data_IF_107773001195
#
_entry.id   IF_107773001195
#
_cell.length_a   1.000
_cell.length_b   1.000
_cell.length_c   1.000
_cell.angle_alpha   90.00
_cell.angle_beta   90.00
_cell.angle_gamma   90.00
#
_symmetry.space_group_name_H-M   'P 1'
#
loop_
_entity.id
_entity.type
_entity.pdbx_description
1 polymer ?
#
# COMPACT_ATOMS: atom_id res chain seq x y z
N UNK A 1 31.93 -2.87 10.47
CA UNK A 1 31.67 -1.89 9.24
C UNK A 1 31.11 -0.68 9.91
N UNK A 2 31.44 0.40 9.39
CA UNK A 2 30.76 1.99 9.69
C UNK A 2 29.51 1.98 8.53
N UNK A 3 28.31 1.88 8.88
CA UNK A 3 27.25 2.23 8.09
C UNK A 3 27.61 3.17 6.88
N UNK A 4 28.02 4.21 7.56
CA UNK A 4 28.12 5.82 6.93
C UNK A 4 26.92 6.35 6.66
N UNK A 5 26.07 6.20 7.60
CA UNK A 5 24.53 7.17 7.44
C UNK A 5 24.90 8.30 7.13
N UNK A 6 25.75 9.21 6.93
CA UNK A 6 25.56 10.74 6.81
C UNK A 6 26.29 10.74 5.28
N UNK A 7 27.11 9.55 4.74
CA UNK A 7 27.83 9.81 3.53
C UNK A 7 26.88 10.43 2.63
N UNK A 8 26.78 11.65 1.59
CA UNK A 8 26.29 12.03 0.91
C UNK A 8 26.02 11.41 -0.81
N UNK A 9 24.63 11.59 -0.89
CA UNK A 9 24.01 10.64 -1.87
C UNK A 9 23.73 11.59 -3.07
N UNK A 10 23.89 11.19 -4.10
CA UNK A 10 23.70 11.79 -5.32
C UNK A 10 22.28 12.14 -5.95
N UNK A 11 21.86 13.39 -5.47
CA UNK A 11 20.44 13.70 -4.92
C UNK A 11 19.41 13.45 -6.84
N UNK A 12 18.72 12.30 -6.50
CA UNK A 12 17.89 12.28 -7.36
C UNK A 12 16.77 13.31 -7.67
N UNK A 13 16.82 13.95 -8.97
CA UNK A 13 16.10 15.46 -9.18
C UNK A 13 14.24 15.31 -8.64
N UNK A 14 13.90 13.85 -8.60
CA UNK A 14 12.31 13.79 -8.83
C UNK A 14 11.86 13.21 -7.39
N UNK A 15 10.72 12.54 -7.36
CA UNK A 15 10.10 11.28 -6.66
C UNK A 15 10.67 10.13 -6.58
N UNK A 16 11.10 9.39 -5.98
CA UNK A 16 11.23 7.71 -5.27
C UNK A 16 10.14 7.43 -6.57
N UNK A 17 10.21 6.07 -7.00
CA UNK A 17 9.16 5.33 -7.42
C UNK A 17 7.72 5.59 -6.68
N UNK A 18 8.41 4.69 -5.13
CA UNK A 18 7.64 4.29 -4.52
C UNK A 18 6.57 5.37 -4.15
N UNK A 19 7.21 6.84 -3.72
CA UNK A 19 6.03 7.89 -3.82
C UNK A 19 5.66 8.26 -4.73
N UNK A 20 5.83 8.06 -5.89
CA UNK A 20 4.91 8.13 -7.20
C UNK A 20 3.68 7.33 -7.26
N UNK A 21 3.90 6.18 -6.99
CA UNK A 21 3.31 5.22 -6.84
C UNK A 21 2.18 5.24 -5.75
N UNK A 22 2.83 6.07 -4.34
CA UNK A 22 1.81 6.19 -3.20
C UNK A 22 0.93 7.49 -3.44
N UNK A 23 1.49 8.25 -4.13
CA UNK A 23 0.40 9.83 -4.11
C UNK A 23 -0.39 9.71 -5.37
N UNK A 24 -0.17 8.77 -6.06
CA UNK A 24 -1.63 8.05 -7.00
C UNK A 24 -2.17 7.44 -6.21
N UNK A 25 -1.73 6.22 -5.86
CA UNK A 25 -2.59 5.38 -4.87
C UNK A 25 -3.46 6.40 -4.19
N UNK A 26 -2.83 7.21 -3.17
CA UNK A 26 -3.49 8.46 -2.50
C UNK A 26 -4.63 9.30 -3.32
N UNK A 27 -4.25 9.88 -4.26
CA UNK A 27 -5.11 10.71 -4.92
C UNK A 27 -6.44 9.68 -5.37
N UNK A 28 -5.75 8.77 -5.94
CA UNK A 28 -7.40 7.78 -6.20
C UNK A 28 -8.12 7.01 -4.94
N UNK A 29 -7.42 6.98 -4.14
CA UNK A 29 -8.51 6.30 -2.92
C UNK A 29 -9.31 7.79 -2.22
N UNK A 30 -8.50 9.10 -2.37
CA UNK A 30 -9.50 10.32 -2.16
C UNK A 30 -10.30 10.76 -2.79
N UNK A 31 -10.59 10.56 -4.28
CA UNK A 31 -11.40 10.60 -5.15
C UNK A 31 -12.39 9.65 -4.57
N UNK A 32 -12.15 8.21 -4.77
CA UNK A 32 -13.06 7.52 -3.48
C UNK A 32 -13.51 7.85 -2.59
N UNK A 33 -13.34 8.39 -1.10
CA UNK A 33 -13.67 8.88 -0.24
C UNK A 33 -14.39 9.97 -0.73
N UNK A 34 -14.55 10.24 -1.60
CA UNK A 34 -15.36 11.90 -1.82
C UNK A 34 -16.29 11.28 -2.44
N UNK A 35 -16.44 10.26 -3.18
CA UNK A 35 -17.91 9.34 -4.16
C UNK A 35 -18.53 8.61 -3.13
N UNK A 36 -18.22 7.84 -2.28
CA UNK A 36 -18.74 7.63 -1.17
C UNK A 36 -18.78 7.72 0.51
N UNK A 37 -18.33 9.16 0.44
CA UNK A 37 -18.71 10.11 1.22
C UNK A 37 -19.54 9.81 2.51
N UNK A 38 -21.10 9.58 2.22
CA UNK A 38 -22.58 9.88 2.63
C UNK A 38 -22.19 8.65 3.62
N UNK A 39 -22.00 7.40 3.06
CA UNK A 39 -22.10 5.82 3.39
C UNK A 39 -20.88 5.71 4.27
N UNK A 40 -19.62 6.60 4.16
CA UNK A 40 -18.76 6.21 5.15
C UNK A 40 -18.86 6.90 6.97
N UNK A 41 -18.23 5.84 7.33
CA UNK A 41 -18.48 6.46 8.95
C UNK A 41 -17.72 7.58 9.52
N UNK A 42 -16.05 7.45 9.13
CA UNK A 42 -15.42 8.46 9.45
C UNK A 42 -14.70 9.24 8.01
N UNK A 43 -15.58 9.67 7.09
CA UNK A 43 -14.67 10.43 5.62
C UNK A 43 -13.65 11.74 5.82
N UNK A 44 -14.07 12.36 7.09
CA UNK A 44 -13.42 13.54 6.82
C UNK A 44 -12.01 13.48 7.62
N UNK A 45 -11.92 12.00 8.83
CA UNK A 45 -10.14 11.73 9.04
C UNK A 45 -9.72 10.91 8.21
N UNK A 46 -10.66 10.21 7.66
CA UNK A 46 -9.59 9.58 6.22
C UNK A 46 -8.85 10.55 4.96
N UNK A 47 -10.13 11.68 4.94
CA UNK A 47 -9.31 12.85 3.99
C UNK A 47 -8.32 13.79 4.74
N UNK A 48 -8.23 13.52 5.83
CA UNK A 48 -7.20 14.60 6.34
C UNK A 48 -6.09 13.44 6.36
N UNK A 49 -5.69 12.50 6.88
CA UNK A 49 -4.76 11.62 7.19
C UNK A 49 -4.38 11.46 5.47
N UNK A 50 -4.82 11.49 4.38
CA UNK A 50 -4.64 11.48 3.00
C UNK A 50 -4.15 12.87 2.96
N UNK A 51 -4.07 14.04 3.40
CA UNK A 51 -3.39 15.65 3.38
C UNK A 51 -2.59 15.29 3.76
N UNK A 52 -2.19 14.44 5.23
CA UNK A 52 -1.28 14.09 6.34
C UNK A 52 -0.44 13.58 5.74
N UNK A 53 -0.08 12.40 4.55
CA UNK A 53 0.39 11.62 3.53
C UNK A 53 1.27 12.31 2.77
N UNK A 54 0.37 13.57 2.43
CA UNK A 54 0.70 14.13 1.06
C UNK A 54 2.00 15.25 2.29
N UNK A 55 1.76 15.65 2.83
CA UNK A 55 2.26 16.78 3.38
C UNK A 55 3.47 16.16 4.21
N UNK A 56 3.67 15.04 4.96
CA UNK A 56 4.44 14.55 5.35
C UNK A 56 6.01 13.98 4.33
N UNK A 57 5.18 13.41 3.10
CA UNK A 57 5.87 13.30 1.55
C UNK A 57 6.50 13.71 1.66
N UNK A 58 6.09 15.35 1.23
CA UNK A 58 6.63 16.73 0.46
C UNK A 58 7.33 17.19 1.63
N UNK A 59 7.69 16.91 2.94
CA UNK A 59 8.39 17.65 4.06
C UNK A 59 10.05 16.14 3.81
N UNK A 60 9.46 15.11 3.74
CA UNK A 60 10.86 14.01 3.55
C UNK A 60 11.53 14.75 2.73
N UNK A 61 10.88 14.46 1.47
CA UNK A 61 11.46 15.71 0.04
C UNK A 61 12.63 16.31 0.36
N UNK A 62 11.86 17.53 0.75
CA UNK A 62 12.67 18.81 1.42
C UNK A 62 13.53 18.42 1.89
N UNK A 63 13.67 17.94 3.16
CA UNK A 63 14.55 17.28 4.31
C UNK A 63 15.36 16.97 3.01
N UNK A 64 15.48 15.56 2.29
CA UNK A 64 16.12 15.45 1.73
C UNK A 64 16.95 15.93 0.68
N UNK A 65 16.46 16.80 0.03
CA UNK A 65 17.13 18.08 -0.88
C UNK A 65 18.07 18.93 0.22
N UNK A 66 17.42 19.31 1.31
CA UNK A 66 18.43 19.94 2.39
C UNK A 66 19.56 19.27 2.67
N UNK A 67 19.33 17.81 2.91
CA UNK A 67 20.34 16.99 3.71
C UNK A 67 20.70 15.92 2.75
N UNK A 68 21.11 15.80 1.59
CA UNK A 68 21.32 14.15 0.43
C UNK A 68 22.16 13.21 1.40
N UNK A 69 21.76 12.79 2.36
CA UNK A 69 22.50 11.54 2.56
C UNK A 69 21.97 10.21 2.58
N UNK A 70 22.81 9.10 3.31
CA UNK A 70 21.78 7.64 2.79
C UNK A 70 21.02 7.64 3.94
N UNK A 71 20.68 8.08 5.20
CA UNK A 71 20.25 8.42 6.38
C UNK A 71 18.66 8.83 6.04
N UNK A 72 18.69 9.98 5.08
CA UNK A 72 17.20 10.82 4.43
C UNK A 72 16.94 10.39 3.46
N UNK A 73 17.47 9.51 2.32
CA UNK A 73 17.39 8.54 1.25
C UNK A 73 16.36 7.27 1.76
N UNK A 74 16.75 6.55 3.25
CA UNK A 74 16.59 5.52 3.65
C UNK A 74 15.21 6.11 4.70
N UNK A 75 15.05 7.03 5.31
CA UNK A 75 13.79 7.45 5.83
C UNK A 75 12.50 7.96 4.87
N UNK A 76 13.16 8.55 3.89
CA UNK A 76 12.09 8.65 3.13
C UNK A 76 11.31 7.04 2.53
N UNK A 77 12.40 6.07 2.02
CA UNK A 77 11.06 4.72 1.89
C UNK A 77 10.96 4.31 3.09
N UNK A 78 11.50 4.31 3.69
CA UNK A 78 10.87 3.59 5.06
C UNK A 78 9.55 4.15 5.84
N UNK A 79 9.59 5.59 5.24
CA UNK A 79 8.12 6.19 5.82
C UNK A 79 7.30 5.94 5.07
N UNK A 80 7.32 5.10 3.66
CA UNK A 80 6.54 5.35 2.64
C UNK A 80 5.84 3.82 2.74
N UNK A 81 6.92 2.93 3.04
CA UNK A 81 6.49 1.50 3.44
C UNK A 81 5.84 1.71 4.98
N UNK A 82 5.87 2.24 5.53
CA UNK A 82 5.38 2.63 6.97
C UNK A 82 3.49 2.74 6.86
N UNK A 83 3.33 3.83 5.62
CA UNK A 83 2.13 3.71 5.22
C UNK A 83 1.13 2.64 4.69
N UNK A 84 1.83 1.85 4.65
CA UNK A 84 0.86 0.38 4.52
C UNK A 84 0.08 0.12 5.34
N UNK A 85 0.39 0.24 6.66
CA UNK A 85 -0.10 0.11 8.14
C UNK A 85 -1.22 1.29 8.07
N UNK A 86 -1.29 2.34 7.36
CA UNK A 86 -2.96 3.17 7.29
C UNK A 86 -3.48 2.59 6.71
N UNK A 87 -3.17 2.42 4.39
CA UNK A 87 -4.02 2.14 3.89
C UNK A 87 -4.52 1.01 4.24
N UNK A 88 -4.22 -0.42 4.53
CA UNK A 88 -4.69 -1.51 4.53
C UNK A 88 -6.35 -1.15 5.38
N UNK A 89 -6.21 -0.70 6.85
CA UNK A 89 -7.53 -0.18 7.41
C UNK A 89 -8.67 -0.11 6.23
N UNK A 90 -7.85 1.20 5.53
CA UNK A 90 -8.98 2.02 4.69
C UNK A 90 -9.29 1.42 3.74
N UNK A 91 -8.71 -0.14 3.00
CA UNK A 91 -9.30 -0.69 1.89
C UNK A 91 -10.45 -1.32 2.39
N UNK A 92 -10.57 -1.90 4.04
CA UNK A 92 -11.23 -2.74 4.39
C UNK A 92 -12.72 -1.49 4.22
N UNK A 93 -12.41 -0.19 4.69
CA UNK A 93 -13.56 0.51 5.17
C UNK A 93 -14.16 1.05 3.67
N UNK A 94 -13.59 0.51 2.87
CA UNK A 94 -13.96 0.81 1.38
C UNK A 94 -14.64 -0.23 1.24
N UNK A 95 -14.23 -1.63 0.92
CA UNK A 95 -14.64 -2.93 0.61
C UNK A 95 -16.16 -3.25 1.32
N UNK A 96 -15.94 -2.72 2.92
CA UNK A 96 -17.27 -2.77 3.32
C UNK A 96 -19.11 -2.49 2.60
N UNK A 97 -18.28 -1.19 2.00
CA UNK A 97 -19.55 -0.69 1.26
C UNK A 97 -19.89 -1.06 -0.27
N UNK A 98 -19.22 -1.84 -0.53
CA UNK A 98 -19.66 -2.93 -2.25
C UNK A 98 -20.55 -3.85 -1.28
N UNK A 99 -21.24 -4.73 -2.29
CA UNK A 99 -21.98 -6.02 -2.36
C UNK A 99 -20.69 -6.68 -2.52
N UNK A 100 -20.58 -8.18 -2.29
CA UNK A 100 -19.56 -9.37 -2.55
C UNK A 100 -19.75 -8.99 -4.24
N UNK A 101 -18.58 -9.47 -4.42
CA UNK A 101 -18.03 -9.18 -6.00
C UNK A 101 -17.50 -10.44 -6.66
N UNK A 102 -17.61 -11.44 -5.73
CA UNK A 102 -16.66 -12.86 -6.00
C UNK A 102 -17.03 -12.80 -7.26
N UNK A 103 -18.36 -13.24 -7.04
CA UNK A 103 -18.85 -14.06 -8.65
C UNK A 103 -18.58 -13.77 -9.71
N UNK A 104 -18.74 -12.09 -9.82
CA UNK A 104 -18.05 -10.91 -10.67
C UNK A 104 -16.85 -11.51 -11.65
N UNK A 105 -15.53 -11.31 -10.45
CA UNK A 105 -14.43 -11.58 -10.38
C UNK A 105 -13.96 -12.72 -11.14
N UNK A 106 -14.77 -14.05 -10.34
CA UNK A 106 -14.28 -15.03 -11.12
C UNK A 106 -14.93 -15.72 -12.07
N UNK A 107 -15.71 -15.26 -12.77
CA UNK A 107 -16.79 -14.98 -14.04
C UNK A 107 -15.51 -14.39 -15.03
N UNK A 108 -14.78 -13.44 -14.27
CA UNK A 108 -13.99 -12.53 -15.23
C UNK A 108 -12.75 -13.50 -15.67
N UNK A 109 -12.53 -14.34 -14.72
CA UNK A 109 -11.23 -14.44 -14.48
C UNK A 109 -11.38 -15.69 -15.36
N UNK A 110 -12.26 -16.66 -15.13
CA UNK A 110 -12.64 -17.95 -15.90
C UNK A 110 -12.71 -17.50 -17.66
N UNK A 111 -13.25 -16.19 -17.89
CA UNK A 111 -13.20 -15.83 -18.97
C UNK A 111 -12.06 -15.77 -19.67
N UNK A 112 -11.18 -14.61 -18.99
CA UNK A 112 -9.98 -14.39 -19.48
C UNK A 112 -8.72 -15.34 -19.35
N UNK A 113 -8.52 -16.69 -18.64
CA UNK A 113 -7.95 -17.50 -18.03
C UNK A 113 -8.37 -18.93 -19.04
N UNK A 114 -9.89 -19.04 -19.09
CA UNK A 114 -10.33 -20.61 -19.33
C UNK A 114 -10.26 -21.71 -18.13
N UNK A 115 -9.83 -20.93 -17.02
CA UNK A 115 -9.87 -21.76 -16.04
C UNK A 115 -9.28 -20.52 -14.93
N UNK A 116 -9.77 -20.89 -13.03
CA UNK A 116 -9.71 -20.04 -12.23
C UNK A 116 -8.44 -20.60 -11.51
N UNK A 117 -7.29 -20.00 -12.01
CA UNK A 117 -5.49 -19.45 -11.54
C UNK A 117 -5.66 -20.11 -10.42
N UNK A 118 -6.26 -19.58 -9.33
CA UNK A 118 -5.80 -19.57 -7.92
C UNK A 118 -6.76 -21.16 -7.05
N UNK A 119 -7.48 -21.72 -8.33
CA UNK A 119 -7.86 -22.91 -7.69
C UNK A 119 -7.08 -24.29 -8.52
N UNK A 120 -6.54 -24.22 -9.48
CA UNK A 120 -5.55 -24.97 -10.57
C UNK A 120 -4.56 -24.92 -10.04
N UNK A 121 -3.67 -23.53 -9.51
CA UNK A 121 -3.11 -23.88 -8.83
C UNK A 121 -3.13 -24.58 -7.36
N UNK A 122 -3.80 -24.40 -6.32
CA UNK A 122 -3.95 -24.92 -4.80
C UNK A 122 -4.49 -26.65 -5.31
N UNK A 123 -4.70 -26.93 -6.59
CA UNK A 123 -4.83 -28.32 -6.92
C UNK A 123 -3.15 -28.81 -7.20
N UNK A 124 -3.14 -28.49 -7.99
CA UNK A 124 -1.60 -28.80 -8.33
C UNK A 124 -0.71 -28.31 -7.47
N UNK A 125 -0.20 -27.50 -6.52
CA UNK A 125 1.06 -27.31 -5.40
C UNK A 125 0.08 -27.62 -4.07
N UNK A 126 -0.53 -28.55 -3.59
CA UNK A 126 -1.13 -29.31 -2.38
C UNK A 126 -0.04 -28.65 -1.06
N UNK A 127 1.02 -29.30 -1.47
CA UNK A 127 2.33 -29.16 -0.39
C UNK A 127 2.02 -27.91 0.73
N UNK A 128 2.48 -28.42 2.24
CA UNK A 128 2.49 -27.45 3.18
C UNK A 128 3.66 -26.87 2.53
N UNK A 129 4.80 -26.49 2.18
CA UNK A 129 5.87 -25.76 1.46
C UNK A 129 5.31 -24.57 0.16
N UNK A 130 4.33 -24.89 0.09
CA UNK A 130 3.25 -23.46 -0.73
C UNK A 130 2.26 -23.32 0.16
N UNK A 131 1.47 -23.87 0.42
CA UNK A 131 0.17 -23.19 1.73
C UNK A 131 0.96 -22.39 2.53
N UNK A 132 2.03 -22.90 3.38
CA UNK A 132 2.47 -22.26 4.59
C UNK A 132 2.79 -20.71 4.26
N UNK A 133 3.93 -20.47 3.20
CA UNK A 133 4.30 -19.35 3.31
C UNK A 133 3.11 -18.10 2.74
N UNK A 134 2.39 -19.00 1.86
CA UNK A 134 1.16 -17.68 1.42
C UNK A 134 0.39 -17.80 2.83
N UNK A 135 0.12 -18.45 3.78
CA UNK A 135 -0.68 -17.97 5.00
C UNK A 135 0.04 -17.71 5.95
N UNK A 136 1.53 -17.28 6.02
CA UNK A 136 2.34 -16.35 6.76
C UNK A 136 2.38 -15.07 5.95
N UNK A 137 2.33 -14.94 5.26
CA UNK A 137 2.08 -13.87 4.27
C UNK A 137 0.86 -12.71 4.44
N UNK A 138 0.05 -13.84 4.68
CA UNK A 138 -1.49 -13.15 4.33
C UNK A 138 -1.82 -12.56 6.44
N UNK A 139 -1.10 -13.76 6.84
CA UNK A 139 -1.12 -13.53 8.77
C UNK A 139 -0.20 -11.88 8.99
N UNK A 140 0.98 -12.16 7.83
CA UNK A 140 1.73 -10.07 8.32
C UNK A 140 1.17 -9.74 7.94
N UNK A 141 -0.45 -9.01 7.65
CA UNK A 141 -1.21 -8.41 7.80
C UNK A 141 -1.30 -7.79 8.71
N UNK A 142 -2.09 -8.47 9.58
CA UNK A 142 -2.44 -8.76 11.01
C UNK A 142 -2.33 -7.94 11.95
N UNK A 143 -0.65 -7.71 12.06
CA UNK A 143 -0.10 -6.94 12.74
C UNK A 143 -0.11 -4.99 12.34
N UNK A 144 -0.56 -4.80 10.95
CA UNK A 144 -0.99 -3.41 10.51
C UNK A 144 -2.40 -3.21 10.68
N UNK A 145 -3.67 -4.17 10.95
CA UNK A 145 -4.64 -4.03 11.66
C UNK A 145 -4.53 -3.73 13.02
N UNK A 146 -4.18 -4.15 13.79
CA UNK A 146 -3.92 -3.94 15.02
C UNK A 146 -3.06 -2.81 16.24
N UNK A 147 -2.41 -2.23 14.78
CA UNK A 147 -1.70 -0.74 15.32
C UNK A 147 -3.01 0.50 15.17
#
# INVERSE_FOLDING_TARGET
MALNLFKRVDSVKGLFAVESISLIYNALTTIMVLILFPRMDHPVIMLLERAGIVAITFALIYLYRKYPCKLTAFIRMAVQMAFLAYWYPDTFEFNRLFPNLDNFFASAEQFLFRCQPSVEFSEHFPSMWFSEPFNMGYFAYYPMIGL
#
